data_IF_152207980165
#
_entry.id   IF_152207980165
#
_cell.length_a   1.000
_cell.length_b   1.000
_cell.length_c   1.000
_cell.angle_alpha   90.00
_cell.angle_beta   90.00
_cell.angle_gamma   90.00
#
_symmetry.space_group_name_H-M   'P 1'
#
loop_
_entity.id
_entity.type
_entity.pdbx_description
1 polymer ?
#
# COMPACT_ATOMS: atom_id res chain seq x y z
N UNK A 1 4.33 29.72 33.80
CA UNK A 1 3.80 28.75 33.28
C UNK A 1 4.62 28.38 31.80
N UNK A 2 5.79 27.45 31.67
CA UNK A 2 6.60 27.18 30.47
C UNK A 2 6.85 26.15 30.22
N UNK A 3 6.08 25.54 29.14
CA UNK A 3 6.85 24.53 28.31
C UNK A 3 6.13 24.72 26.60
N UNK A 4 6.71 25.68 25.79
CA UNK A 4 7.39 25.42 24.58
C UNK A 4 7.28 23.98 23.95
N UNK A 5 5.98 24.48 23.00
CA UNK A 5 6.09 23.69 21.56
C UNK A 5 6.81 22.85 21.49
N UNK A 6 6.11 21.01 21.08
CA UNK A 6 6.31 19.81 20.59
C UNK A 6 5.01 19.86 19.68
N UNK A 7 4.80 20.26 18.36
CA UNK A 7 3.96 19.41 17.83
C UNK A 7 3.92 17.99 17.58
N UNK A 8 2.49 17.37 18.67
CA UNK A 8 2.21 15.72 18.97
C UNK A 8 2.32 15.41 17.37
N UNK A 9 3.82 14.69 16.62
CA UNK A 9 3.31 14.44 15.51
C UNK A 9 2.21 12.97 15.60
N UNK A 10 1.51 13.00 14.67
CA UNK A 10 0.57 12.26 15.15
C UNK A 10 1.33 10.71 14.61
N UNK A 11 1.14 9.36 14.88
CA UNK A 11 1.74 8.22 14.66
C UNK A 11 1.49 7.85 13.22
N UNK A 12 0.22 8.74 12.37
CA UNK A 12 0.57 8.10 11.06
C UNK A 12 1.81 8.97 10.30
N UNK A 13 1.98 10.42 10.68
CA UNK A 13 3.27 11.61 10.73
C UNK A 13 4.62 10.51 10.79
N UNK A 14 4.43 10.48 11.67
CA UNK A 14 5.94 9.32 12.23
C UNK A 14 6.04 8.60 11.53
N UNK A 15 5.15 7.15 11.01
CA UNK A 15 4.84 6.67 10.27
C UNK A 15 5.00 6.41 8.68
N UNK A 16 5.21 7.38 8.48
CA UNK A 16 4.98 7.92 7.03
C UNK A 16 6.66 8.33 7.01
N UNK A 17 7.19 8.97 7.73
CA UNK A 17 8.94 9.46 8.12
C UNK A 17 9.51 8.39 7.71
N UNK A 18 9.07 7.17 8.76
CA UNK A 18 9.75 6.02 9.29
C UNK A 18 9.65 5.55 7.76
N UNK A 19 8.57 5.00 6.91
CA UNK A 19 8.44 4.49 5.79
C UNK A 19 9.44 5.39 4.80
N UNK A 20 9.94 6.35 5.08
CA UNK A 20 10.51 7.11 3.40
C UNK A 20 12.01 7.12 4.12
N UNK A 21 12.32 6.65 5.16
CA UNK A 21 13.55 6.34 6.07
C UNK A 21 14.00 4.67 5.64
N UNK A 22 12.97 4.30 5.24
CA UNK A 22 12.61 2.52 5.13
C UNK A 22 13.72 1.95 6.19
N UNK A 23 12.99 2.22 7.16
CA UNK A 23 12.34 1.96 8.57
C UNK A 23 11.53 1.32 9.03
N UNK A 24 10.89 0.16 7.72
CA UNK A 24 9.90 -0.30 7.78
C UNK A 24 8.97 -1.11 8.75
N UNK A 25 10.03 -1.90 9.55
CA UNK A 25 9.63 -2.27 10.69
C UNK A 25 8.75 -1.35 11.60
N UNK A 26 9.68 -0.04 12.21
CA UNK A 26 8.88 1.39 12.76
C UNK A 26 7.75 1.75 12.03
N UNK A 27 7.91 2.04 11.05
CA UNK A 27 6.74 2.33 10.09
C UNK A 27 5.33 1.38 10.31
N UNK A 28 5.94 -0.14 10.06
CA UNK A 28 4.58 -0.66 10.09
C UNK A 28 3.92 -0.40 11.83
N UNK A 29 4.35 -0.77 12.68
CA UNK A 29 3.80 -0.40 14.15
C UNK A 29 3.05 1.07 14.28
N UNK A 30 3.80 2.16 13.63
CA UNK A 30 2.80 3.34 13.79
C UNK A 30 2.19 3.59 13.10
N UNK A 31 2.17 2.88 11.27
CA UNK A 31 0.97 2.77 10.32
C UNK A 31 -0.46 2.05 11.28
N UNK A 32 0.28 0.61 11.88
CA UNK A 32 -0.98 -0.12 12.56
C UNK A 32 -1.96 0.22 13.02
N UNK A 33 -0.65 1.93 14.48
CA UNK A 33 -1.76 2.74 15.38
C UNK A 33 -2.52 3.81 14.63
N UNK A 34 -1.58 4.13 13.94
CA UNK A 34 -2.75 5.35 12.91
C UNK A 34 -3.93 4.84 12.19
N UNK A 35 -4.11 3.41 11.69
CA UNK A 35 -5.01 2.42 10.85
C UNK A 35 -6.04 2.48 11.79
N UNK A 36 -5.78 2.02 13.07
CA UNK A 36 -6.92 2.14 14.79
C UNK A 36 -7.61 3.49 15.33
N UNK A 37 -6.45 4.23 14.78
CA UNK A 37 -7.21 5.61 15.80
C UNK A 37 -7.82 6.56 14.53
N UNK A 38 -7.17 7.65 14.20
CA UNK A 38 -7.82 8.44 13.01
C UNK A 38 -7.61 8.59 11.44
N UNK A 39 -6.28 7.42 11.18
CA UNK A 39 -6.14 7.69 9.92
C UNK A 39 -5.86 6.14 9.04
N UNK A 40 -6.80 5.84 8.96
CA UNK A 40 -7.26 4.03 8.35
C UNK A 40 -7.12 4.47 6.89
N UNK A 41 -7.32 5.23 6.25
CA UNK A 41 -7.43 5.18 4.61
C UNK A 41 -6.06 5.32 4.41
N UNK A 42 -5.06 6.41 4.96
CA UNK A 42 -3.94 6.56 4.39
C UNK A 42 -2.68 5.33 4.70
N UNK A 43 -2.83 4.84 6.28
CA UNK A 43 -2.10 4.22 6.86
C UNK A 43 -2.58 2.68 5.97
N UNK A 44 -3.82 2.20 5.59
CA UNK A 44 -4.07 1.20 5.57
C UNK A 44 -3.42 1.22 3.93
N UNK A 45 -3.27 1.95 3.30
CA UNK A 45 -2.04 2.00 2.04
C UNK A 45 -0.88 2.06 2.21
N UNK A 46 -0.20 2.32 3.00
CA UNK A 46 1.56 1.75 3.45
C UNK A 46 1.38 0.95 4.05
N UNK A 47 0.59 0.54 4.71
CA UNK A 47 0.52 -1.33 5.47
C UNK A 47 0.33 -2.07 4.50
N UNK A 48 -0.56 -1.64 3.45
CA UNK A 48 -1.00 -2.58 2.16
C UNK A 48 0.08 -2.93 1.28
N UNK A 49 1.27 -1.62 1.55
CA UNK A 49 2.18 -1.48 0.61
C UNK A 49 3.13 -2.62 1.07
N UNK A 50 3.70 -2.39 1.89
CA UNK A 50 4.45 -2.98 3.07
C UNK A 50 4.68 -4.76 3.05
N UNK A 51 2.97 -5.22 3.38
CA UNK A 51 2.75 -6.39 2.92
C UNK A 51 2.82 -7.19 1.60
N UNK A 52 2.83 -6.22 0.60
CA UNK A 52 2.34 -6.81 -0.64
C UNK A 52 3.73 -6.67 -1.41
N UNK A 53 4.20 -6.13 -0.73
CA UNK A 53 6.46 -6.30 -1.79
C UNK A 53 6.82 -6.80 -0.18
N UNK A 54 6.75 -6.99 0.67
CA UNK A 54 7.51 -7.65 1.83
C UNK A 54 8.98 -6.58 2.12
N UNK A 55 8.46 -5.66 2.45
CA UNK A 55 9.42 -4.14 3.07
C UNK A 55 10.32 -4.44 4.28
N UNK A 56 12.03 -4.16 3.75
CA UNK A 56 12.49 -4.15 5.25
C UNK A 56 12.83 -5.45 6.10
N UNK A 57 12.40 -6.20 5.21
CA UNK A 57 12.63 -8.05 5.94
C UNK A 57 10.95 -8.60 6.11
N UNK A 58 10.38 -7.92 6.52
CA UNK A 58 9.17 -8.22 6.51
C UNK A 58 8.46 -9.24 5.32
N UNK A 59 7.93 -10.40 5.58
CA UNK A 59 7.70 -11.44 4.84
C UNK A 59 6.55 -10.64 4.22
N UNK A 60 6.54 -10.84 2.35
CA UNK A 60 5.34 -10.18 1.83
C UNK A 60 3.60 -11.16 1.98
N UNK A 61 2.80 -10.45 2.39
CA UNK A 61 1.08 -11.11 2.82
C UNK A 61 0.40 -10.75 1.65
N UNK A 62 -0.10 -11.57 0.64
CA UNK A 62 -1.23 -10.45 0.12
C UNK A 62 -2.55 -10.35 0.43
N UNK A 63 -2.94 -11.34 1.74
CA UNK A 63 -4.05 -11.55 2.40
C UNK A 63 -4.34 -10.21 3.49
N UNK A 64 -2.95 -9.76 4.07
CA UNK A 64 -3.29 -8.49 4.97
C UNK A 64 -2.64 -7.62 4.15
N UNK A 65 -2.08 -7.84 2.55
CA UNK A 65 -1.97 -6.65 1.91
C UNK A 65 -3.22 -6.48 1.68
N UNK A 66 -4.51 -7.50 0.89
CA UNK A 66 -5.66 -7.04 0.63
C UNK A 66 -6.48 -6.57 1.87
N UNK A 67 -6.32 -6.94 2.94
CA UNK A 67 -7.34 -6.60 4.34
C UNK A 67 -6.63 -4.86 4.00
N UNK A 68 -6.09 -4.38 4.22
CA UNK A 68 -5.61 -2.83 4.94
C UNK A 68 -6.01 -2.29 3.32
N UNK A 69 -5.51 -2.32 2.25
CA UNK A 69 -5.77 -1.70 0.79
C UNK A 69 -7.21 -1.97 0.50
N UNK A 70 -8.19 -2.92 1.27
CA UNK A 70 -9.19 -3.18 0.52
C UNK A 70 -10.36 -1.61 1.03
N UNK A 71 -9.96 -1.62 2.80
CA UNK A 71 -10.79 -0.90 3.56
C UNK A 71 -10.51 0.68 2.61
N UNK A 72 -8.64 1.16 2.19
CA UNK A 72 -8.65 2.41 1.88
C UNK A 72 -9.30 2.63 0.69
N UNK A 73 -8.77 1.92 -0.13
CA UNK A 73 -9.48 1.67 -1.81
C UNK A 73 -10.86 1.55 -1.64
N UNK A 74 -12.00 0.95 -0.92
CA UNK A 74 -13.06 1.58 -0.80
C UNK A 74 -13.76 2.50 -0.23
N UNK A 75 -12.37 3.57 0.37
CA UNK A 75 -12.96 4.75 1.00
C UNK A 75 -12.34 5.89 0.03
N UNK A 76 -12.15 5.66 -1.35
CA UNK A 76 -11.88 6.26 -2.46
C UNK A 76 -10.01 6.65 -2.55
N UNK A 77 -9.57 6.07 -2.00
CA UNK A 77 -7.46 5.67 -1.97
C UNK A 77 -7.61 5.25 -3.44
N UNK A 78 -6.53 6.08 -4.11
CA UNK A 78 -6.62 6.17 -6.18
C UNK A 78 -5.19 5.48 -5.72
N UNK A 79 -4.24 5.65 -4.90
CA UNK A 79 -2.71 4.78 -4.81
C UNK A 79 -3.32 3.38 -4.29
N UNK A 80 -4.04 3.00 -3.05
CA UNK A 80 -4.75 1.84 -2.96
C UNK A 80 -5.43 0.56 -3.76
N UNK A 81 -6.45 1.60 -4.03
CA UNK A 81 -7.36 0.95 -5.70
C UNK A 81 -5.70 0.69 -6.66
N UNK A 82 -5.05 1.12 -7.31
CA UNK A 82 -3.75 0.70 -7.54
C UNK A 82 -3.13 -0.53 -7.23
N UNK A 83 -3.11 -0.69 -5.99
CA UNK A 83 -2.10 -1.50 -5.63
C UNK A 83 -3.23 -2.98 -5.08
N UNK A 84 -4.52 -2.67 -5.18
CA UNK A 84 -5.60 -3.54 -5.09
C UNK A 84 -5.63 -4.47 -6.90
N UNK A 85 -5.22 -3.66 -7.39
CA UNK A 85 -5.27 -4.36 -9.09
C UNK A 85 -4.27 -5.58 -8.97
N UNK A 86 -2.76 -5.58 -8.23
CA UNK A 86 -2.08 -6.08 -8.08
C UNK A 86 -2.54 -7.66 -7.36
N UNK A 87 -3.28 -7.08 -6.44
CA UNK A 87 -4.09 -8.58 -5.62
C UNK A 87 -4.56 -8.99 -6.71
N UNK A 88 -5.46 -8.62 -7.22
CA UNK A 88 -6.35 -9.33 -8.27
C UNK A 88 -5.30 -9.79 -9.14
N UNK A 89 -3.98 -9.61 -9.63
CA UNK A 89 -3.60 -9.98 -10.81
C UNK A 89 -3.01 -11.64 -9.99
N UNK A 90 -2.65 -11.57 -8.50
CA UNK A 90 -1.57 -12.22 -8.23
C UNK A 90 -2.60 -13.16 -7.56
N UNK A 91 -3.50 -12.91 -6.71
CA UNK A 91 -4.15 -13.74 -5.61
C UNK A 91 -5.47 -14.19 -6.67
N UNK A 92 -6.12 -13.55 -7.34
CA UNK A 92 -7.39 -13.84 -8.19
C UNK A 92 -6.86 -14.34 -9.52
N UNK A 93 -5.97 -14.53 -9.89
CA UNK A 93 -5.39 -14.67 -11.45
C UNK A 93 -6.31 -13.49 -12.41
N UNK A 94 -6.94 -12.32 -12.05
CA UNK A 94 -7.57 -11.53 -12.55
C UNK A 94 -7.10 -10.23 -13.27
N UNK A 95 -6.60 -10.43 -14.17
CA UNK A 95 -5.77 -9.55 -14.93
C UNK A 95 -6.53 -8.52 -15.76
N UNK A 96 -8.09 -8.86 -16.07
CA UNK A 96 -8.82 -8.38 -16.34
C UNK A 96 -9.20 -7.38 -15.49
N UNK A 97 -9.43 -7.12 -14.55
CA UNK A 97 -9.84 -6.48 -13.72
C UNK A 97 -9.06 -5.21 -12.89
N UNK A 98 -7.63 -6.17 -13.11
CA UNK A 98 -6.60 -5.29 -12.13
C UNK A 98 -6.16 -3.93 -13.43
N UNK A 99 -6.44 -4.58 -14.89
CA UNK A 99 -5.79 -3.60 -16.02
C UNK A 99 -7.10 -2.86 -16.19
N UNK A 100 -8.67 -3.08 -15.94
CA UNK A 100 -9.62 -2.03 -15.44
C UNK A 100 -9.02 -1.00 -14.35
N UNK A 101 -8.53 -1.73 -13.31
CA UNK A 101 -8.37 -0.24 -12.27
C UNK A 101 -7.07 0.79 -12.64
N UNK A 102 -6.37 0.60 -13.41
CA UNK A 102 -5.37 0.86 -13.31
C UNK A 102 -5.44 1.76 -14.52
N UNK A 103 -6.76 1.54 -15.46
CA UNK A 103 -7.21 2.30 -16.82
C UNK A 103 -7.49 3.80 -16.43
N UNK A 104 -6.94 4.66 -17.22
CA UNK A 104 -7.13 5.84 -16.55
C UNK A 104 -7.01 6.51 -15.07
N UNK A 105 -6.23 5.72 -14.14
CA UNK A 105 -5.17 6.71 -13.39
C UNK A 105 -3.96 6.78 -13.38
N UNK A 106 -3.61 7.79 -13.76
CA UNK A 106 -2.19 8.26 -14.02
C UNK A 106 -0.73 8.79 -12.56
N UNK A 107 -1.24 7.94 -11.24
CA UNK A 107 -0.67 7.92 -10.01
C UNK A 107 0.19 7.21 -10.21
N UNK A 108 1.98 7.63 -9.81
CA UNK A 108 3.06 6.54 -10.03
C UNK A 108 2.49 5.05 -9.79
N UNK A 109 2.50 5.09 -8.30
CA UNK A 109 1.65 3.29 -8.20
C UNK A 109 0.72 2.90 -9.23
N UNK A 110 0.32 3.14 -10.15
CA UNK A 110 -0.38 2.50 -10.96
C UNK A 110 -0.47 2.40 -11.96
N UNK A 111 1.26 3.26 -12.52
CA UNK A 111 2.15 3.27 -13.22
C UNK A 111 3.37 2.33 -12.77
N UNK A 112 3.27 1.95 -11.63
CA UNK A 112 4.60 0.85 -11.27
C UNK A 112 3.79 -0.45 -11.59
N UNK A 113 2.53 -0.62 -11.17
CA UNK A 113 1.65 -1.96 -11.27
C UNK A 113 1.69 -2.07 -12.53
N UNK A 114 0.86 -1.48 -13.56
CA UNK A 114 0.97 -1.49 -14.76
C UNK A 114 2.37 -2.59 -15.18
N UNK A 115 3.43 -1.80 -15.17
CA UNK A 115 4.62 -2.53 -15.38
C UNK A 115 4.79 -3.77 -15.18
N UNK A 116 4.31 -4.00 -13.95
CA UNK A 116 4.37 -5.11 -13.00
C UNK A 116 3.42 -6.80 -14.05
N UNK A 117 2.18 -5.80 -14.32
CA UNK A 117 1.10 -7.12 -14.90
C UNK A 117 1.68 -6.79 -16.75
N UNK A 118 2.34 -6.43 -17.22
CA UNK A 118 3.10 -6.65 -18.40
C UNK A 118 4.30 -7.51 -18.76
N UNK A 119 4.60 -7.39 -17.37
CA UNK A 119 6.17 -8.58 -17.15
C UNK A 119 5.08 -9.97 -16.68
N UNK A 120 4.54 -9.79 -15.55
CA UNK A 120 3.54 -11.30 -15.68
C UNK A 120 2.96 -11.77 -17.11
N UNK A 121 2.45 -11.09 -17.80
CA UNK A 121 1.69 -11.18 -19.13
C UNK A 121 3.04 -12.20 -20.20
N UNK A 122 4.08 -11.31 -20.18
CA UNK A 122 4.94 -11.73 -20.86
C UNK A 122 5.79 -13.38 -20.72
N UNK A 123 5.57 -13.36 -18.98
CA UNK A 123 6.20 -14.56 -18.75
C UNK A 123 5.36 -15.55 -19.05
N UNK A 124 3.94 -16.03 -19.12
CA UNK A 124 3.00 -16.36 -18.86
C UNK A 124 2.99 -16.94 -20.57
N UNK A 125 3.21 -15.87 -21.52
CA UNK A 125 2.84 -16.26 -23.28
C UNK A 125 4.41 -16.93 -23.29
N UNK A 126 5.04 -17.10 -22.30
CA UNK A 126 6.57 -17.84 -22.93
C UNK A 126 6.84 -19.37 -22.21
N UNK A 127 5.89 -19.63 -21.62
CA UNK A 127 5.25 -20.86 -21.23
C UNK A 127 4.27 -22.35 -21.83
#
# INVERSE_FOLDING_TARGET
MIALSLAYASSFSEGIQAFKQQNYQEALELLKEAYYDDDAVNAGYFLGKIYLNGLGGIKPDINMAETFLKAAADSGNVRAQCLMAQVYAEKYNNLEKAEKIIKGNSVPDCKEVAQRLQNMKKNKNNE
#
